data_IF_749633327500
#
_entry.id   IF_749633327500
#
_cell.length_a   1.000
_cell.length_b   1.000
_cell.length_c   1.000
_cell.angle_alpha   90.00
_cell.angle_beta   90.00
_cell.angle_gamma   90.00
#
_symmetry.space_group_name_H-M   'P 1'
#
loop_
_entity.id
_entity.type
_entity.pdbx_description
1 polymer ?
#
# COMPACT_ATOMS: atom_id res chain seq x y z
N UNK A 1 17.97 2.83 25.06
CA UNK A 1 17.41 2.69 23.53
C UNK A 1 17.49 1.42 22.81
N UNK A 2 16.77 0.70 23.15
CA UNK A 2 16.54 -0.85 22.95
C UNK A 2 15.31 -1.14 22.61
N UNK A 3 14.07 -0.70 23.03
CA UNK A 3 12.40 -0.77 22.75
C UNK A 3 12.34 -0.46 20.86
N UNK A 4 12.85 -0.14 20.67
CA UNK A 4 13.00 0.19 18.71
C UNK A 4 13.03 -0.36 17.91
N UNK A 5 14.14 -1.43 18.07
CA UNK A 5 14.33 -2.82 17.62
C UNK A 5 13.13 -3.91 17.31
N UNK A 6 12.90 -4.42 18.90
CA UNK A 6 12.19 -5.63 19.18
C UNK A 6 10.72 -5.25 18.39
N UNK A 7 10.19 -4.03 18.37
CA UNK A 7 8.57 -4.02 18.43
C UNK A 7 9.20 -3.89 16.72
N UNK A 8 9.84 -3.42 16.04
CA UNK A 8 9.68 -3.18 14.62
C UNK A 8 9.98 -4.72 13.89
N UNK A 9 11.03 -5.78 14.80
CA UNK A 9 10.95 -7.01 14.46
C UNK A 9 9.66 -7.79 14.62
N UNK A 10 8.82 -7.41 15.87
CA UNK A 10 7.23 -8.09 15.72
C UNK A 10 6.91 -7.73 14.82
N UNK A 11 6.65 -6.37 14.00
CA UNK A 11 5.59 -5.70 13.05
C UNK A 11 6.20 -6.60 12.06
N UNK A 12 7.83 -6.60 11.64
CA UNK A 12 7.83 -7.62 10.47
C UNK A 12 7.39 -9.20 10.73
N UNK A 13 7.61 -9.42 11.58
CA UNK A 13 6.96 -10.87 11.51
C UNK A 13 5.66 -11.04 11.83
N UNK A 14 4.98 -10.56 12.08
CA UNK A 14 3.47 -10.14 12.02
C UNK A 14 2.89 -10.34 10.43
N UNK A 15 3.63 -9.15 10.19
CA UNK A 15 3.89 -9.23 8.64
C UNK A 15 3.77 -10.00 7.69
N UNK A 16 5.20 -11.45 7.84
CA UNK A 16 5.53 -12.58 7.12
C UNK A 16 4.67 -13.53 7.36
N UNK A 17 4.05 -13.91 8.70
CA UNK A 17 2.68 -14.47 9.00
C UNK A 17 1.22 -14.60 8.52
N UNK A 18 0.80 -13.09 8.11
CA UNK A 18 -0.08 -12.80 7.37
C UNK A 18 0.40 -13.34 6.20
N UNK A 19 1.52 -13.55 5.49
CA UNK A 19 2.15 -13.47 3.84
C UNK A 19 2.09 -12.29 3.66
N UNK A 20 2.54 -10.94 4.14
CA UNK A 20 2.52 -9.59 3.40
C UNK A 20 4.24 -9.77 3.80
N UNK A 21 4.32 -8.45 2.34
CA UNK A 21 6.07 -8.36 2.13
C UNK A 21 5.78 -7.19 2.46
N UNK A 22 6.78 -6.69 2.58
CA UNK A 22 6.76 -4.75 2.23
C UNK A 22 8.28 -4.89 0.97
N UNK A 23 7.34 -3.69 0.38
CA UNK A 23 8.36 -3.09 -0.89
C UNK A 23 8.47 -1.93 -0.94
N UNK A 24 10.23 -0.91 -0.80
CA UNK A 24 10.08 0.61 -1.17
C UNK A 24 10.19 0.68 -2.09
N UNK A 25 8.88 1.11 -3.15
CA UNK A 25 8.95 1.77 -4.12
C UNK A 25 9.16 3.05 -4.54
N UNK A 26 9.45 3.40 -5.47
CA UNK A 26 10.04 5.12 -5.78
C UNK A 26 9.26 4.99 -7.31
N UNK A 27 7.62 5.92 -7.15
CA UNK A 27 7.05 6.37 -7.96
C UNK A 27 6.85 8.01 -8.63
N UNK A 28 6.16 8.52 -9.31
CA UNK A 28 5.83 9.71 -9.28
C UNK A 28 4.65 10.04 -8.95
N UNK A 29 4.50 11.07 -7.56
CA UNK A 29 3.64 11.11 -7.07
C UNK A 29 2.57 11.35 -7.52
N UNK A 30 2.29 12.48 -8.22
CA UNK A 30 1.36 13.33 -9.32
C UNK A 30 0.40 12.34 -10.29
N UNK A 31 1.96 11.47 -10.81
CA UNK A 31 0.76 10.40 -11.81
C UNK A 31 0.17 8.98 -11.19
N UNK A 32 0.50 8.89 -10.14
CA UNK A 32 0.20 8.09 -9.34
C UNK A 32 -1.51 8.50 -8.66
N UNK A 33 -1.17 9.63 -7.75
CA UNK A 33 -2.64 10.30 -7.75
C UNK A 33 -3.34 10.71 -8.81
N UNK A 34 -2.70 10.64 -9.65
CA UNK A 34 -3.96 10.86 -10.77
C UNK A 34 -4.95 9.47 -11.51
N UNK A 35 -3.72 8.33 -11.51
CA UNK A 35 -4.13 7.18 -12.05
C UNK A 35 -5.25 6.57 -10.89
N UNK A 36 -4.53 7.57 -9.35
CA UNK A 36 -5.74 6.66 -8.74
C UNK A 36 -7.15 6.98 -7.98
N UNK A 37 -6.90 8.42 -8.60
CA UNK A 37 -8.33 9.55 -8.60
C UNK A 37 -8.74 8.29 -10.36
N UNK A 38 -8.76 8.46 -10.92
CA UNK A 38 -9.39 8.21 -12.47
C UNK A 38 -10.25 6.50 -12.15
N UNK A 39 -9.69 5.70 -11.29
CA UNK A 39 -9.53 4.61 -10.69
C UNK A 39 -10.67 4.58 -9.62
N UNK A 40 -11.16 5.87 -9.07
CA UNK A 40 -11.61 5.95 -8.37
C UNK A 40 -11.23 5.18 -6.53
N UNK A 41 -9.77 4.77 -6.73
CA UNK A 41 -9.45 4.58 -5.23
C UNK A 41 -8.61 5.56 -4.35
N UNK A 42 -8.82 6.77 -4.79
CA UNK A 42 -8.27 8.07 -4.42
C UNK A 42 -9.23 9.36 -4.44
N UNK A 43 -9.57 9.91 -3.32
CA UNK A 43 -10.76 10.98 -3.39
C UNK A 43 -9.84 12.69 -3.82
N UNK A 44 -9.73 13.19 -4.59
CA UNK A 44 -8.95 14.15 -5.26
C UNK A 44 -8.51 15.26 -3.80
N UNK A 45 -9.04 15.27 -3.40
CA UNK A 45 -9.70 15.81 -1.60
C UNK A 45 -7.95 15.75 -0.74
N UNK A 46 -7.63 13.75 -1.04
CA UNK A 46 -6.91 13.86 -0.20
C UNK A 46 -5.77 13.57 -0.95
N UNK A 47 -5.23 14.04 -2.06
CA UNK A 47 -3.82 13.74 -2.87
C UNK A 47 -2.76 13.87 -2.16
N UNK A 48 -2.66 15.16 -1.70
CA UNK A 48 -1.66 15.68 -0.48
C UNK A 48 -1.09 14.80 0.59
N UNK A 49 -2.68 14.19 0.78
CA UNK A 49 -2.13 13.19 2.30
C UNK A 49 -1.02 11.56 1.65
N UNK A 50 -0.50 11.52 2.04
CA UNK A 50 0.72 10.33 1.65
C UNK A 50 0.10 9.23 2.57
N UNK A 51 -0.55 9.18 3.63
CA UNK A 51 -0.79 7.93 3.96
C UNK A 51 -2.37 7.38 2.88
N UNK A 52 -2.95 8.60 2.20
CA UNK A 52 -4.37 8.50 1.80
C UNK A 52 -3.72 7.42 0.20
N UNK A 53 -2.53 8.30 -0.42
CA UNK A 53 -2.27 7.70 -1.74
C UNK A 53 -1.74 6.41 -1.25
N UNK A 54 -0.74 6.17 -0.07
CA UNK A 54 -0.50 4.85 0.22
C UNK A 54 -1.63 3.90 0.39
N UNK A 55 -2.44 4.37 1.29
CA UNK A 55 -3.91 2.95 0.97
C UNK A 55 -4.43 3.20 -0.05
N UNK A 56 -5.10 4.10 -1.02
CA UNK A 56 -5.15 3.53 -2.16
C UNK A 56 -4.40 3.33 -3.08
N UNK A 57 -3.26 2.66 -3.61
CA UNK A 57 -2.27 2.17 -4.07
C UNK A 57 -2.64 0.09 -2.87
N UNK A 58 -2.57 0.27 -1.89
CA UNK A 58 -2.67 -1.22 -1.07
C UNK A 58 -4.10 -1.51 -1.38
N UNK A 59 -4.99 -0.79 -1.91
CA UNK A 59 -6.68 -1.35 -2.12
C UNK A 59 -6.53 -1.59 -3.88
N UNK A 60 -6.39 -0.68 -4.53
CA UNK A 60 -5.60 -1.08 -5.85
C UNK A 60 -4.63 -2.22 -5.90
N UNK A 61 -3.98 -2.76 -5.34
CA UNK A 61 -2.48 -4.07 -5.60
C UNK A 61 -4.01 -4.72 -5.47
N UNK A 62 -4.46 -4.90 -3.63
CA UNK A 62 -5.41 -5.81 -3.43
C UNK A 62 -6.60 -6.24 -4.66
N UNK A 63 -7.46 -5.49 -5.28
CA UNK A 63 -8.17 -5.82 -6.15
C UNK A 63 -7.42 -6.31 -7.51
N UNK A 64 -6.68 -6.04 -7.96
CA UNK A 64 -5.56 -6.60 -9.11
C UNK A 64 -5.74 -7.97 -8.88
N UNK A 65 -4.56 -8.23 -7.61
CA UNK A 65 -4.61 -9.32 -7.40
C UNK A 65 -5.41 -10.55 -6.70
N UNK A 66 -6.43 -9.62 -6.48
CA UNK A 66 -7.59 -10.66 -6.37
C UNK A 66 -8.43 -11.37 -7.95
N UNK A 67 -8.41 -10.20 -8.76
CA UNK A 67 -9.49 -10.21 -10.03
C UNK A 67 -8.41 -10.90 -11.05
N UNK A 68 -6.99 -11.40 -10.89
CA UNK A 68 -6.11 -11.95 -11.13
C UNK A 68 -6.41 -13.79 -10.70
N UNK A 69 -6.33 -13.56 -9.59
CA UNK A 69 -6.44 -14.61 -9.19
C UNK A 69 -7.59 -15.90 -9.32
N UNK A 70 -8.74 -15.06 -9.51
CA UNK A 70 -10.69 -15.48 -10.12
C UNK A 70 -10.45 -15.94 -11.27
N UNK A 71 -9.52 -15.36 -12.38
CA UNK A 71 -8.95 -15.85 -13.54
C UNK A 71 -8.36 -17.33 -13.70
N UNK A 72 -8.00 -17.94 -12.72
CA UNK A 72 -7.65 -19.45 -12.78
C UNK A 72 -8.77 -20.05 -12.79
#
# INVERSE_FOLDING_TARGET
MSATSTARQRRYRSRQKAGRRVIMLEVDEVELAAVLEKLRFLNPLNADDDEAVQRALQNLLGVLCRAMADDT
#
